data_IF_591908221124
#
_entry.id   IF_591908221124
#
_cell.length_a   1.000
_cell.length_b   1.000
_cell.length_c   1.000
_cell.angle_alpha   90.00
_cell.angle_beta   90.00
_cell.angle_gamma   90.00
#
_symmetry.space_group_name_H-M   'P 1'
#
loop_
_entity.id
_entity.type
_entity.pdbx_description
1 polymer ?
#
# COMPACT_ATOMS: atom_id res chain seq x y z
N UNK A 1 8.29 -5.83 -2.07
CA UNK A 1 7.54 -5.57 -1.00
C UNK A 1 7.91 -5.09 0.64
N UNK A 2 8.65 -3.81 0.79
CA UNK A 2 8.80 -3.17 1.93
C UNK A 2 7.96 -3.27 2.76
N UNK A 3 6.84 -2.72 2.63
CA UNK A 3 5.78 -2.70 3.67
C UNK A 3 5.21 -3.68 3.88
N UNK A 4 5.29 -4.69 3.40
CA UNK A 4 4.75 -6.03 3.73
C UNK A 4 5.63 -6.60 4.65
N UNK A 5 7.10 -6.70 4.64
CA UNK A 5 8.15 -7.03 5.11
C UNK A 5 8.18 -6.26 6.70
N UNK A 6 8.04 -4.92 6.91
CA UNK A 6 7.97 -3.76 7.89
C UNK A 6 6.49 -4.27 8.75
N UNK A 7 5.28 -5.09 7.99
CA UNK A 7 4.19 -5.32 8.73
C UNK A 7 4.43 -6.92 9.55
N UNK A 8 5.24 -7.33 9.31
CA UNK A 8 5.69 -8.81 9.86
C UNK A 8 6.08 -9.74 8.75
N UNK A 9 5.68 -9.93 7.46
CA UNK A 9 5.53 -10.84 6.90
C UNK A 9 7.09 -10.95 6.14
N UNK A 10 7.27 -12.20 5.99
CA UNK A 10 6.04 -13.42 6.02
C UNK A 10 6.29 -14.28 7.02
N UNK A 11 6.74 -13.83 8.23
CA UNK A 11 7.10 -14.60 9.26
C UNK A 11 5.83 -14.78 10.41
N UNK A 12 4.68 -13.59 10.10
CA UNK A 12 3.46 -13.06 11.33
C UNK A 12 2.93 -13.97 10.13
N UNK A 13 2.27 -14.56 10.23
CA UNK A 13 1.00 -15.39 9.19
C UNK A 13 -0.22 -13.98 9.36
N UNK A 14 -1.06 -13.91 8.21
CA UNK A 14 -1.80 -13.05 7.85
C UNK A 14 -1.27 -11.05 8.06
N UNK A 15 0.30 -11.20 8.13
CA UNK A 15 0.82 -9.92 8.58
C UNK A 15 0.75 -9.62 6.55
N UNK A 16 0.68 -8.69 5.99
CA UNK A 16 1.14 -7.95 5.07
C UNK A 16 0.24 -6.77 4.53
N UNK A 17 0.22 -6.77 3.19
CA UNK A 17 -0.18 -5.59 2.55
C UNK A 17 -1.63 -6.03 1.35
N UNK A 18 -2.81 -5.76 1.78
CA UNK A 18 -4.01 -6.04 1.12
C UNK A 18 -4.41 -4.88 -0.10
N UNK A 19 -4.18 -5.00 -1.41
CA UNK A 19 -4.39 -3.71 -2.56
C UNK A 19 -5.65 -4.15 -2.90
N UNK A 20 -6.52 -2.52 -2.45
CA UNK A 20 -7.65 -2.42 -3.01
C UNK A 20 -7.87 -1.80 -4.26
N UNK A 21 -7.23 -1.56 -4.68
CA UNK A 21 -7.15 -0.53 -5.99
C UNK A 21 -5.82 -1.12 -7.12
N UNK A 22 -5.86 -0.83 -7.97
CA UNK A 22 -4.88 -1.62 -9.29
C UNK A 22 -5.06 -0.35 -10.35
N UNK A 23 -4.01 -0.30 -10.53
CA UNK A 23 -3.21 0.37 -11.98
C UNK A 23 -4.06 0.70 -12.70
N UNK A 24 -5.10 1.81 -12.46
CA UNK A 24 -6.30 2.09 -14.02
C UNK A 24 -7.26 2.63 -13.79
N UNK A 25 -7.58 1.82 -12.20
CA UNK A 25 -8.98 2.00 -10.72
C UNK A 25 -8.78 3.42 -10.93
N UNK A 26 -10.18 3.79 -11.11
CA UNK A 26 -10.91 5.16 -10.99
C UNK A 26 -10.84 5.06 -9.28
N UNK A 27 -10.63 6.17 -8.53
CA UNK A 27 -10.18 6.32 -7.04
C UNK A 27 -11.08 7.74 -6.51
N UNK A 28 -11.80 7.80 -5.43
CA UNK A 28 -12.59 8.77 -4.88
C UNK A 28 -11.67 9.73 -3.39
N UNK A 29 -11.57 10.73 -3.18
CA UNK A 29 -11.12 11.12 -1.73
C UNK A 29 -11.91 10.28 -0.92
N UNK A 30 -11.07 9.68 -0.12
CA UNK A 30 -11.48 8.76 1.06
C UNK A 30 -11.53 7.62 0.87
N UNK A 31 -11.39 7.21 -0.23
CA UNK A 31 -11.43 5.93 -0.30
C UNK A 31 -9.93 5.04 -0.33
N UNK A 32 -10.04 3.79 0.56
CA UNK A 32 -8.59 3.51 0.95
C UNK A 32 -8.03 2.77 -0.83
N UNK A 33 -6.93 2.94 -0.47
CA UNK A 33 -5.71 1.77 -1.50
C UNK A 33 -5.76 1.23 -1.55
N UNK A 34 -5.09 0.54 -0.47
CA UNK A 34 -4.50 -0.52 0.61
C UNK A 34 -4.66 -0.87 1.67
N UNK A 35 -4.36 -1.45 2.51
CA UNK A 35 -4.76 -2.37 3.55
C UNK A 35 -3.41 -2.56 4.47
N UNK A 36 -3.10 -2.31 5.76
CA UNK A 36 -1.86 -3.21 6.41
C UNK A 36 -2.26 -4.00 7.34
N UNK A 37 -2.12 -5.12 7.19
CA UNK A 37 -2.06 -6.17 8.38
C UNK A 37 -0.74 -6.52 8.88
N UNK A 38 -0.81 -6.23 10.34
CA UNK A 38 0.22 -6.64 11.13
C UNK A 38 -0.48 -7.12 12.53
N UNK A 39 0.47 -8.45 12.58
CA UNK A 39 0.40 -8.77 14.35
C UNK A 39 0.61 -8.13 15.53
N UNK A 40 1.50 -7.13 15.24
CA UNK A 40 1.99 -6.35 16.74
C UNK A 40 2.03 -4.95 15.59
N UNK A 41 1.84 -3.88 17.13
CA UNK A 41 1.26 -2.87 17.09
C UNK A 41 2.80 -2.02 16.45
N UNK A 42 3.87 -2.51 17.19
CA UNK A 42 5.18 -1.90 16.49
C UNK A 42 5.26 -1.92 15.03
N UNK A 43 5.38 -3.18 14.51
CA UNK A 43 5.78 -3.36 13.65
C UNK A 43 4.44 -2.64 12.65
N UNK A 44 3.13 -2.79 12.61
CA UNK A 44 1.99 -1.76 12.00
C UNK A 44 2.98 -0.28 12.17
N UNK A 45 3.00 0.58 13.44
CA UNK A 45 3.63 1.38 13.11
C UNK A 45 4.22 2.07 12.15
N UNK A 46 5.59 1.18 11.94
CA UNK A 46 6.70 1.19 11.05
C UNK A 46 6.11 1.20 9.77
N UNK A 47 5.39 0.01 9.26
CA UNK A 47 4.72 -0.04 8.36
C UNK A 47 3.35 1.09 7.53
N UNK A 48 3.11 1.94 8.68
CA UNK A 48 2.42 3.20 8.57
C UNK A 48 3.50 4.36 8.41
N UNK A 49 4.74 4.70 9.04
CA UNK A 49 5.65 5.86 9.18
C UNK A 49 5.86 5.66 7.52
N UNK A 50 6.05 4.47 6.88
CA UNK A 50 7.14 4.10 5.48
C UNK A 50 6.00 4.00 4.49
N UNK A 51 4.65 3.55 5.01
CA UNK A 51 3.72 4.29 4.08
C UNK A 51 3.24 5.62 4.00
N UNK A 52 3.16 6.34 4.56
CA UNK A 52 3.29 7.72 4.89
C UNK A 52 4.12 8.63 3.77
N UNK A 53 5.90 8.24 3.80
CA UNK A 53 6.46 8.51 3.54
C UNK A 53 6.81 7.82 1.60
N UNK A 54 6.15 6.75 1.60
CA UNK A 54 6.33 5.90 0.36
C UNK A 54 4.98 5.20 0.25
N UNK A 55 4.21 5.04 -0.08
CA UNK A 55 2.88 4.37 -0.38
C UNK A 55 2.65 3.18 -1.73
N UNK A 56 3.70 3.85 -2.62
CA UNK A 56 3.63 3.08 -4.06
C UNK A 56 2.56 3.42 -4.83
N UNK A 57 1.25 4.26 -4.99
CA UNK A 57 0.48 4.64 -5.35
C UNK A 57 0.88 5.73 -6.08
N UNK A 58 0.58 6.24 -7.38
CA UNK A 58 0.70 7.56 -8.12
C UNK A 58 -0.74 7.97 -8.19
N UNK A 59 -1.21 9.00 -8.04
CA UNK A 59 -2.82 9.40 -8.28
C UNK A 59 -2.69 10.82 -9.99
N UNK A 60 -3.60 10.70 -10.36
CA UNK A 60 -3.39 11.15 -11.88
C UNK A 60 -5.15 11.49 -12.00
N UNK A 61 -5.02 12.74 -12.28
CA UNK A 61 -6.11 13.32 -13.11
C UNK A 61 -6.77 13.46 -14.79
N UNK A 62 -6.10 13.16 -15.58
CA UNK A 62 -5.96 13.01 -16.71
C UNK A 62 -5.38 11.38 -17.30
N UNK A 63 -6.13 10.58 -16.54
CA UNK A 63 -5.81 8.94 -16.97
C UNK A 63 -4.40 8.86 -16.71
N UNK A 64 -3.99 7.61 -17.32
CA UNK A 64 -2.55 6.57 -16.74
C UNK A 64 -1.31 7.19 -17.72
N UNK A 65 -0.83 7.58 -17.80
CA UNK A 65 0.09 7.57 -18.55
C UNK A 65 1.21 6.61 -19.26
N UNK A 66 1.17 6.17 -20.86
CA UNK A 66 1.50 5.61 -20.96
C UNK A 66 2.76 4.24 -20.81
N UNK A 67 3.64 5.39 -19.86
CA UNK A 67 5.05 5.24 -18.97
C UNK A 67 4.81 4.73 -18.19
N UNK A 68 3.80 4.64 -17.23
CA UNK A 68 3.26 3.73 -16.06
C UNK A 68 3.14 1.88 -16.20
N UNK A 69 3.26 1.72 -17.05
CA UNK A 69 3.62 0.53 -17.52
C UNK A 69 5.00 -0.21 -17.90
N UNK A 70 5.97 0.45 -18.00
CA UNK A 70 7.10 -0.24 -18.24
C UNK A 70 7.67 -0.53 -16.83
#
# INVERSE_FOLDING_TARGET
>A
AQLARLAGAPLDRGAGIDMLKRIGDKVEAGEPLFRIYSAGEAHFNFAVEEAEQSNGFALASAGIPAKAFE
#
